data_IF_180477282732
#
_entry.id   IF_180477282732
#
_cell.length_a   1.000
_cell.length_b   1.000
_cell.length_c   1.000
_cell.angle_alpha   90.00
_cell.angle_beta   90.00
_cell.angle_gamma   90.00
#
_symmetry.space_group_name_H-M   'P 1'
#
loop_
_entity.id
_entity.type
_entity.pdbx_description
1 polymer ?
#
# COMPACT_ATOMS: atom_id res chain seq x y z
N UNK A 1 -3.09 7.05 19.98
CA UNK A 1 -1.85 6.92 19.04
C UNK A 1 -2.61 6.20 17.77
N UNK A 2 -2.08 5.73 16.78
CA UNK A 2 -3.11 4.85 15.76
C UNK A 2 -2.61 3.68 15.96
N UNK A 3 -2.72 2.67 15.76
CA UNK A 3 -3.25 1.25 15.83
C UNK A 3 -2.86 0.32 14.55
N UNK A 4 -1.42 0.60 14.08
CA UNK A 4 -1.00 -0.37 13.11
C UNK A 4 -1.26 -1.46 12.97
N UNK A 5 -2.08 -2.56 14.31
CA UNK A 5 -2.38 -3.92 13.84
C UNK A 5 -3.78 -3.77 13.58
N UNK A 6 -4.60 -2.67 13.58
CA UNK A 6 -5.99 -2.78 12.69
C UNK A 6 -5.79 -2.24 11.70
N UNK A 7 -4.99 -2.46 10.75
CA UNK A 7 -4.55 -2.83 9.48
C UNK A 7 -4.45 -3.78 9.17
N UNK A 8 -5.31 -5.34 9.05
CA UNK A 8 -5.70 -6.51 8.54
C UNK A 8 -6.39 -6.44 6.91
N UNK A 9 -5.60 -7.69 7.06
CA UNK A 9 -5.63 -8.46 5.38
C UNK A 9 -7.66 -8.73 5.19
N UNK A 10 -7.23 -8.10 3.66
CA UNK A 10 -8.98 -9.03 2.54
C UNK A 10 -8.53 -9.64 1.72
N UNK A 11 -8.80 -10.42 1.48
CA UNK A 11 -8.67 -11.71 0.15
C UNK A 11 -9.17 -11.02 -0.93
N UNK A 12 -8.21 -11.10 -2.00
CA UNK A 12 -8.51 -10.46 -3.53
C UNK A 12 -8.27 -11.75 -4.62
N UNK A 13 -8.93 -11.92 -5.59
CA UNK A 13 -8.71 -12.87 -6.90
C UNK A 13 -7.61 -11.41 -8.03
N UNK A 14 -7.37 -12.35 -8.36
CA UNK A 14 -5.94 -11.48 -9.17
C UNK A 14 -6.18 -12.24 -10.37
N UNK A 15 -6.06 -11.69 -11.71
CA UNK A 15 -5.43 -12.61 -12.95
C UNK A 15 -4.06 -12.79 -12.49
N UNK A 16 -3.51 -14.34 -13.36
CA UNK A 16 -1.99 -14.48 -12.98
C UNK A 16 -1.50 -12.99 -14.06
N UNK A 17 -0.28 -12.90 -13.30
CA UNK A 17 0.39 -11.73 -14.62
C UNK A 17 2.09 -11.82 -14.21
N UNK A 18 2.75 -11.78 -14.82
CA UNK A 18 4.91 -11.97 -14.95
C UNK A 18 5.13 -11.17 -13.94
N UNK A 19 4.11 -9.78 -12.89
CA UNK A 19 4.51 -9.77 -11.50
C UNK A 19 3.50 -8.99 -10.97
N UNK A 20 2.79 -10.35 -10.15
CA UNK A 20 1.70 -10.17 -8.92
C UNK A 20 1.78 -8.83 -7.95
N UNK A 21 3.38 -8.84 -7.66
CA UNK A 21 3.58 -7.56 -6.58
C UNK A 21 3.02 -6.31 -7.28
N UNK A 22 3.49 -5.94 -8.41
CA UNK A 22 2.75 -4.53 -9.25
C UNK A 22 1.13 -4.74 -9.06
N UNK A 23 0.59 -5.81 -9.42
CA UNK A 23 -0.93 -5.69 -9.56
C UNK A 23 -1.63 -5.72 -8.38
N UNK A 24 -0.97 -6.09 -7.09
CA UNK A 24 -1.65 -5.86 -5.61
C UNK A 24 -1.73 -4.56 -5.15
N UNK A 25 0.06 -3.93 -5.73
CA UNK A 25 -0.17 -2.71 -5.00
C UNK A 25 -0.77 -1.63 -5.69
N UNK A 26 -0.78 -1.76 -7.29
CA UNK A 26 -2.07 -1.52 -7.80
C UNK A 26 -3.35 -1.62 -7.34
N UNK A 27 -4.07 -2.51 -6.59
CA UNK A 27 -5.26 -2.73 -6.43
C UNK A 27 -5.74 -2.06 -5.03
N UNK A 28 -4.59 -2.41 -4.03
CA UNK A 28 -4.80 -1.65 -3.00
C UNK A 28 -4.84 -0.18 -2.36
N UNK A 29 -3.70 0.24 -4.03
CA UNK A 29 -4.33 1.98 -3.81
C UNK A 29 -5.51 2.44 -4.61
N UNK A 30 -5.97 1.75 -5.28
CA UNK A 30 -7.45 1.98 -5.72
C UNK A 30 -8.39 2.21 -4.53
N UNK A 31 -8.21 2.14 -3.60
CA UNK A 31 -9.10 1.86 -2.24
C UNK A 31 -10.42 0.79 -2.30
N UNK A 32 -10.56 0.03 -3.33
CA UNK A 32 -11.76 -0.29 -3.65
C UNK A 32 -12.10 -1.31 -2.80
N UNK A 33 -13.00 -1.09 -1.81
CA UNK A 33 -13.99 -2.33 -0.80
C UNK A 33 -15.13 -2.09 -1.35
N UNK A 34 -15.39 -3.81 -1.12
CA UNK A 34 -17.04 -4.35 -1.46
C UNK A 34 -17.93 -4.21 -0.33
N UNK A 35 -18.98 -4.29 -0.67
CA UNK A 35 -19.85 -3.50 0.41
C UNK A 35 -20.12 -4.62 1.30
N UNK A 36 -19.75 -5.39 1.61
CA UNK A 36 -19.57 -6.34 2.33
C UNK A 36 -18.48 -6.18 3.41
N UNK A 37 -17.30 -5.97 2.77
CA UNK A 37 -15.72 -5.19 3.91
C UNK A 37 -16.73 -3.64 4.84
N UNK A 38 -17.19 -3.40 4.17
CA UNK A 38 -18.24 -1.71 4.59
C UNK A 38 -18.85 -2.19 5.32
N UNK A 39 -19.53 -3.20 5.26
CA UNK A 39 -20.83 -3.61 6.35
C UNK A 39 -20.03 -4.43 7.20
N UNK A 40 -18.78 -4.97 7.38
CA UNK A 40 -17.59 -5.43 8.21
C UNK A 40 -17.22 -4.35 8.79
N UNK A 41 -17.09 -3.14 8.47
CA UNK A 41 -16.39 -1.96 9.20
C UNK A 41 -14.60 -1.27 8.51
N UNK A 42 -14.95 -2.16 7.42
CA UNK A 42 -13.55 -1.70 6.91
C UNK A 42 -13.66 -0.33 6.34
N UNK A 43 -12.45 0.47 6.20
CA UNK A 43 -11.87 1.79 5.85
C UNK A 43 -10.43 1.31 4.75
N UNK A 44 -10.64 2.29 3.96
CA UNK A 44 -9.45 2.56 2.87
C UNK A 44 -8.80 4.11 3.16
N UNK A 45 -7.61 3.74 3.45
CA UNK A 45 -7.06 5.71 3.55
C UNK A 45 -6.60 6.01 2.21
N UNK A 46 -6.98 5.46 1.60
CA UNK A 46 -6.09 5.63 -0.24
C UNK A 46 -8.04 5.99 -0.68
N UNK A 47 -7.87 7.59 -1.78
CA UNK A 47 -9.35 7.70 -1.97
C UNK A 47 -8.94 7.27 -3.73
N UNK A 48 -8.01 6.77 -4.27
CA UNK A 48 -7.85 6.54 -5.83
C UNK A 48 -6.60 7.31 -6.33
N UNK A 49 -6.67 7.48 -7.41
CA UNK A 49 -6.13 8.18 -8.31
C UNK A 49 -4.57 9.21 -8.04
N UNK A 50 -4.66 9.88 -6.95
CA UNK A 50 -4.04 10.95 -6.14
C UNK A 50 -2.39 10.71 -6.27
N UNK A 51 -2.27 9.22 -5.54
CA UNK A 51 -0.94 8.61 -5.61
C UNK A 51 -0.70 7.53 -7.03
N UNK A 52 0.05 8.06 -7.44
CA UNK A 52 0.75 7.05 -8.68
C UNK A 52 1.85 6.56 -8.37
N UNK A 53 1.30 4.83 -8.36
CA UNK A 53 2.41 4.04 -8.39
C UNK A 53 3.39 4.04 -9.82
N UNK A 54 4.58 3.92 -9.89
CA UNK A 54 5.23 4.39 -11.04
C UNK A 54 5.80 2.51 -10.99
N UNK A 55 6.30 1.56 -10.14
CA UNK A 55 6.95 0.75 -10.43
C UNK A 55 7.33 -0.40 -8.73
N UNK A 56 7.23 -1.69 -8.71
CA UNK A 56 8.21 -2.19 -7.98
C UNK A 56 9.89 -3.02 -8.69
N UNK A 57 10.82 -2.83 -8.17
CA UNK A 57 12.11 -3.36 -7.68
C UNK A 57 12.14 -4.52 -6.76
N UNK A 58 12.73 -5.53 -7.07
CA UNK A 58 13.10 -6.71 -6.01
C UNK A 58 14.53 -7.18 -6.33
N UNK A 59 15.19 -6.68 -5.27
CA UNK A 59 16.64 -6.68 -5.51
C UNK A 59 17.25 -7.20 -3.84
N UNK A 60 17.79 -8.55 -4.32
CA UNK A 60 18.55 -9.41 -2.79
C UNK A 60 17.51 -9.20 -1.51
N UNK A 61 16.18 -9.32 -2.05
CA UNK A 61 14.57 -9.68 -0.82
C UNK A 61 14.35 -8.17 -0.15
N UNK A 62 14.67 -7.43 -0.68
CA UNK A 62 14.39 -5.82 -0.53
C UNK A 62 13.64 -5.26 -1.81
N UNK A 63 12.24 -5.00 -1.29
CA UNK A 63 11.22 -4.22 -2.58
C UNK A 63 10.97 -2.95 -2.09
N UNK A 64 11.40 -2.49 -3.27
CA UNK A 64 11.85 -1.15 -3.82
C UNK A 64 10.24 -0.62 -4.60
N UNK A 65 9.67 0.16 -4.11
CA UNK A 65 8.49 0.57 -4.51
C UNK A 65 8.04 2.12 -4.78
N UNK A 66 8.44 1.85 -5.81
CA UNK A 66 8.25 4.09 -6.39
C UNK A 66 7.12 4.26 -6.40
N UNK A 67 6.65 5.73 -6.06
CA UNK A 67 5.58 6.12 -6.16
C UNK A 67 5.84 7.79 -7.06
N UNK A 68 4.82 8.47 -7.36
CA UNK A 68 4.57 9.77 -7.60
C UNK A 68 3.39 10.29 -6.72
N UNK A 69 3.50 11.30 -6.26
CA UNK A 69 2.89 12.47 -5.09
C UNK A 69 2.71 14.12 -5.61
N UNK A 70 2.35 14.80 -6.55
CA UNK A 70 2.85 15.38 -6.84
C UNK A 70 1.77 16.65 -5.83
N UNK A 71 0.61 15.95 -5.39
CA UNK A 71 -0.26 16.80 -4.91
C UNK A 71 0.01 16.88 -3.06
N UNK A 72 0.89 15.84 -2.76
CA UNK A 72 1.04 15.49 -1.37
C UNK A 72 0.19 15.19 -0.31
N UNK A 73 -0.35 14.42 -1.47
CA UNK A 73 -1.77 13.10 -0.31
C UNK A 73 -0.97 12.45 0.45
N UNK A 74 -0.03 11.78 0.15
CA UNK A 74 0.84 10.67 1.36
C UNK A 74 1.42 11.87 2.36
N UNK A 75 1.48 12.53 2.12
CA UNK A 75 1.98 14.09 3.67
C UNK A 75 0.30 14.25 5.00
N UNK A 76 1.04 15.11 5.96
CA UNK A 76 -0.47 15.25 7.18
C UNK A 76 0.24 14.33 7.97
N UNK A 77 -0.66 14.43 9.06
CA UNK A 77 -0.71 13.69 10.75
C UNK A 77 -0.65 11.82 10.42
N UNK A 78 0.34 12.56 11.42
CA UNK A 78 1.29 11.06 11.51
C UNK A 78 1.07 10.02 11.78
N UNK A 79 -0.58 10.12 12.99
CA UNK A 79 -1.40 8.68 12.42
C UNK A 79 -1.74 8.39 11.23
N UNK A 80 -2.01 8.76 9.80
CA UNK A 80 -3.01 8.99 8.68
C UNK A 80 -2.06 8.32 8.15
N UNK A 81 -0.56 9.17 8.02
CA UNK A 81 0.80 8.54 7.07
C UNK A 81 0.89 7.59 7.44
N UNK A 82 1.50 6.91 8.52
CA UNK A 82 1.72 5.53 9.02
C UNK A 82 0.81 4.56 8.88
N UNK A 83 -0.76 4.67 9.02
CA UNK A 83 -1.81 3.63 8.61
C UNK A 83 -1.28 3.34 6.81
N UNK A 84 -1.23 4.36 5.92
CA UNK A 84 -0.74 4.40 4.71
C UNK A 84 0.30 3.80 4.63
N UNK A 85 0.97 4.04 4.91
CA UNK A 85 2.32 3.14 5.04
C UNK A 85 2.36 2.14 5.44
N UNK A 86 1.70 1.25 6.12
CA UNK A 86 1.51 0.12 6.81
C UNK A 86 0.53 -0.36 5.74
N UNK A 87 -0.35 -0.49 5.15
CA UNK A 87 -1.16 -0.50 3.97
C UNK A 87 -0.02 -1.30 3.55
N UNK A 88 0.71 -0.21 2.44
CA UNK A 88 1.56 -1.03 1.82
C UNK A 88 2.23 -1.78 1.92
N UNK A 89 3.15 -1.70 3.08
CA UNK A 89 4.42 -2.56 3.89
C UNK A 89 3.05 -4.16 4.35
N UNK A 90 1.94 -4.14 4.89
CA UNK A 90 1.97 -5.32 5.35
C UNK A 90 1.55 -6.27 3.73
N UNK A 91 0.96 -5.38 2.57
CA UNK A 91 0.79 -6.08 1.29
C UNK A 91 1.59 -6.09 0.53
N UNK A 92 2.72 -5.80 0.86
CA UNK A 92 3.93 -6.32 0.42
C UNK A 92 4.54 -7.00 0.63
N UNK A 93 4.94 -7.76 1.70
CA UNK A 93 5.43 -8.72 3.03
C UNK A 93 4.64 -9.76 2.80
N UNK A 94 3.34 -9.79 2.16
CA UNK A 94 2.65 -10.95 1.88
C UNK A 94 3.58 -11.71 0.93
N UNK A 95 4.17 -11.86 0.33
CA UNK A 95 5.34 -11.83 -0.61
C UNK A 95 6.15 -13.12 -0.12
N UNK A 96 6.72 -14.12 -0.17
CA UNK A 96 8.10 -14.77 0.72
C UNK A 96 9.45 -14.03 0.71
N UNK A 97 9.32 -13.84 -0.82
CA UNK A 97 10.73 -13.45 -1.25
C UNK A 97 10.92 -12.08 -0.67
N UNK A 98 9.80 -11.32 -0.20
CA UNK A 98 10.56 -10.12 0.29
C UNK A 98 10.62 -9.77 1.58
N UNK A 99 11.57 -9.39 2.13
CA UNK A 99 12.11 -9.44 3.26
C UNK A 99 11.66 -8.33 3.91
N UNK A 100 12.09 -6.94 3.39
CA UNK A 100 11.86 -5.43 3.57
C UNK A 100 11.53 -4.78 2.47
N UNK A 101 10.79 -3.45 2.75
CA UNK A 101 10.20 -2.92 1.65
C UNK A 101 10.85 -1.69 1.94
N UNK A 102 11.11 -0.78 0.94
CA UNK A 102 11.73 0.54 0.88
C UNK A 102 11.05 1.22 -0.23
N UNK A 103 10.05 2.68 0.79
CA UNK A 103 9.05 3.21 -0.14
C UNK A 103 10.17 4.37 -0.95
N UNK A 104 10.01 4.77 -2.23
CA UNK A 104 10.76 6.03 -2.78
C UNK A 104 10.06 6.50 -3.22
N UNK A 105 10.12 7.79 -3.40
CA UNK A 105 10.93 8.74 -2.95
C UNK A 105 11.09 9.12 -1.40
N UNK A 106 12.29 8.72 -0.18
CA UNK A 106 12.71 8.93 0.52
C UNK A 106 11.66 9.46 1.70
N UNK A 107 11.46 10.79 0.70
CA UNK A 107 10.30 11.94 1.73
C UNK A 107 8.87 11.50 1.08
N UNK A 108 8.40 10.67 1.09
CA UNK A 108 7.10 10.00 0.53
C UNK A 108 6.95 9.34 2.29
N UNK A 109 5.57 9.46 2.14
CA UNK A 109 4.53 9.04 3.76
C UNK A 109 5.24 9.51 4.64
N UNK A 110 5.47 10.56 4.59
CA UNK A 110 6.46 11.47 5.92
C UNK A 110 5.35 12.63 6.57
N UNK A 111 5.43 12.91 8.20
CA UNK A 111 4.39 13.12 8.58
C UNK A 111 4.53 15.11 7.97
#
# INVERSE_FOLDING_TARGET
ACDIEAVIPVQRTIPVSQSPINDVVRLLIRGELTKAERDLGFKTEFPGRELQFLGAKLENGVLYLRFSDPLGFTSGGSCRVSLLKAQIEKTALQFDTVKSVVLEPENIFQP
#
